data_IF_778448217639
#
_entry.id   IF_778448217639
#
_cell.length_a   1.000
_cell.length_b   1.000
_cell.length_c   1.000
_cell.angle_alpha   90.00
_cell.angle_beta   90.00
_cell.angle_gamma   90.00
#
_symmetry.space_group_name_H-M   'P 1'
#
loop_
_entity.id
_entity.type
_entity.pdbx_description
1 polymer ?
#
# COMPACT_ATOMS: atom_id res chain seq x y z
N UNK A 1 -13.76 16.15 -4.13
CA UNK A 1 -14.36 14.99 -4.73
C UNK A 1 -13.82 13.66 -3.95
N UNK A 2 -15.32 13.00 -3.91
CA UNK A 2 -15.15 11.50 -3.65
C UNK A 2 -14.66 10.49 -4.67
N UNK A 3 -13.62 9.73 -4.62
CA UNK A 3 -13.58 8.67 -5.90
C UNK A 3 -14.01 7.77 -5.91
N UNK A 4 -14.93 7.56 -5.25
CA UNK A 4 -15.39 6.11 -4.93
C UNK A 4 -14.59 4.82 -4.30
N UNK A 5 -13.22 5.65 -3.46
CA UNK A 5 -12.57 4.32 -3.33
C UNK A 5 -12.85 3.42 -1.74
N UNK A 6 -12.66 1.98 -2.14
CA UNK A 6 -11.84 1.62 -0.77
C UNK A 6 -10.48 1.64 -0.64
N UNK A 7 -10.19 2.21 0.93
CA UNK A 7 -9.07 1.87 0.74
C UNK A 7 -8.91 0.91 1.95
N UNK A 8 -7.38 0.59 2.12
CA UNK A 8 -6.91 -0.46 3.55
C UNK A 8 -5.02 -0.04 3.24
N UNK A 9 -4.84 0.58 4.27
CA UNK A 9 -3.34 1.10 5.05
C UNK A 9 -3.24 0.04 5.64
N UNK A 10 -1.92 -1.11 5.29
CA UNK A 10 -0.99 -1.38 6.34
C UNK A 10 0.15 -1.01 5.88
N UNK A 11 0.92 -0.78 7.94
CA UNK A 11 2.23 -0.25 7.91
C UNK A 11 2.45 -0.71 9.00
N UNK A 12 4.01 -0.54 9.14
CA UNK A 12 4.98 -1.23 10.24
C UNK A 12 5.32 0.24 11.27
N UNK A 13 4.94 0.38 12.55
CA UNK A 13 5.07 1.92 13.22
C UNK A 13 6.46 1.33 14.50
N UNK A 14 7.47 2.34 13.87
CA UNK A 14 8.82 2.62 14.03
C UNK A 14 9.53 2.14 13.23
N UNK A 15 10.62 2.30 12.71
CA UNK A 15 11.33 1.88 11.64
C UNK A 15 13.18 2.34 12.17
N UNK A 16 14.34 1.74 11.59
CA UNK A 16 16.06 1.42 12.03
C UNK A 16 15.87 2.84 11.47
N UNK A 17 15.60 3.21 10.57
CA UNK A 17 16.11 4.74 9.64
C UNK A 17 15.20 6.07 9.84
N UNK A 18 13.58 5.91 10.64
CA UNK A 18 12.86 6.93 11.18
C UNK A 18 12.41 7.13 12.15
N UNK A 19 12.98 6.27 13.33
CA UNK A 19 12.67 6.37 14.75
C UNK A 19 11.30 5.70 15.15
N UNK A 20 11.03 5.91 16.66
CA UNK A 20 9.76 5.39 17.24
C UNK A 20 8.46 6.52 16.86
N UNK A 21 8.52 7.02 16.36
CA UNK A 21 7.31 7.62 15.60
C UNK A 21 7.14 7.82 14.04
N UNK A 22 7.85 7.35 13.09
CA UNK A 22 8.57 6.85 11.66
C UNK A 22 7.10 5.71 11.46
N UNK A 23 7.14 5.55 10.15
CA UNK A 23 6.10 4.41 9.32
C UNK A 23 7.06 3.68 8.18
N UNK A 24 7.49 2.37 8.24
CA UNK A 24 7.93 1.85 6.94
C UNK A 24 7.08 0.73 6.64
N UNK A 25 7.50 0.52 5.67
CA UNK A 25 6.65 -0.96 5.24
C UNK A 25 5.52 -0.55 4.83
N UNK A 26 5.13 0.67 4.07
CA UNK A 26 3.50 1.29 3.60
C UNK A 26 3.36 0.63 2.68
N UNK A 27 2.04 -0.15 2.52
CA UNK A 27 0.69 -0.59 1.47
C UNK A 27 0.03 0.27 1.61
N UNK A 28 -0.35 0.46 0.63
CA UNK A 28 -2.16 1.19 0.19
C UNK A 28 -2.43 0.35 -0.89
N UNK A 29 -3.58 -0.56 -0.76
CA UNK A 29 -4.57 -1.24 -1.23
C UNK A 29 -5.87 -0.57 -1.87
N UNK A 30 -6.06 -0.34 -3.00
CA UNK A 30 -7.38 0.61 -3.07
C UNK A 30 -8.31 -0.83 -3.95
N UNK A 31 -9.43 -0.62 -3.74
CA UNK A 31 -10.68 -0.97 -4.40
C UNK A 31 -11.79 0.13 -4.72
N UNK A 32 -12.38 -0.08 -5.87
CA UNK A 32 -13.35 1.01 -7.01
C UNK A 32 -12.78 1.11 -7.95
N UNK A 33 -13.61 1.94 -8.94
CA UNK A 33 -14.07 2.36 -10.24
C UNK A 33 -12.63 2.89 -10.62
N UNK A 34 -12.39 2.10 -11.64
CA UNK A 34 -10.76 2.27 -12.49
C UNK A 34 -10.41 3.61 -12.39
N UNK A 35 -11.07 4.94 -13.24
CA UNK A 35 -11.11 5.69 -13.20
C UNK A 35 -10.62 6.49 -12.07
N UNK A 36 -11.46 6.30 -10.14
CA UNK A 36 -10.81 6.56 -9.10
C UNK A 36 -9.24 6.03 -8.69
N UNK A 37 -9.09 4.82 -9.31
CA UNK A 37 -7.77 4.57 -8.64
C UNK A 37 -6.87 5.01 -9.70
N UNK A 38 -7.17 5.52 -11.11
CA UNK A 38 -6.19 6.35 -11.71
C UNK A 38 -5.94 7.76 -11.17
N UNK A 39 -7.05 8.57 -10.59
CA UNK A 39 -6.59 9.48 -10.46
C UNK A 39 -6.03 9.49 -9.17
N UNK A 40 -6.06 8.65 -7.98
CA UNK A 40 -5.52 8.35 -7.15
C UNK A 40 -4.19 8.26 -7.31
N UNK A 41 -3.48 7.26 -8.39
CA UNK A 41 -2.57 7.19 -8.67
C UNK A 41 -1.80 8.41 -9.22
N UNK A 42 -2.30 9.35 -9.70
CA UNK A 42 -2.24 10.45 -10.68
C UNK A 42 -1.78 11.61 -9.43
N UNK A 43 -2.79 11.93 -8.50
CA UNK A 43 -2.67 12.78 -7.21
C UNK A 43 -1.35 12.31 -6.46
N UNK A 44 -1.25 11.37 -6.09
CA UNK A 44 -0.24 10.88 -5.44
C UNK A 44 1.31 10.80 -5.89
N UNK A 45 1.32 11.40 -6.94
CA UNK A 45 2.76 11.35 -8.12
C UNK A 45 2.66 12.85 -8.29
N UNK A 46 1.96 13.80 -8.45
CA UNK A 46 1.71 14.58 -9.38
C UNK A 46 1.40 15.99 -8.26
N UNK A 47 0.28 15.72 -6.94
CA UNK A 47 -0.11 17.00 -6.71
C UNK A 47 -0.24 16.76 -4.58
N UNK A 48 0.17 15.32 -4.46
CA UNK A 48 0.67 15.49 -2.78
C UNK A 48 1.93 14.90 -2.43
N UNK A 49 2.84 16.35 -2.92
CA UNK A 49 4.48 15.69 -2.84
C UNK A 49 4.42 16.73 -1.49
N UNK A 50 4.57 15.89 -0.48
CA UNK A 50 4.76 16.49 0.65
C UNK A 50 6.44 16.90 0.90
N UNK A 51 6.95 17.67 1.73
CA UNK A 51 8.35 17.93 2.04
C UNK A 51 8.48 17.42 3.43
N UNK A 52 9.74 16.57 3.23
CA UNK A 52 10.20 15.51 4.98
C UNK A 52 10.32 16.74 5.54
N UNK A 53 11.13 16.96 7.18
CA UNK A 53 11.03 17.39 8.30
C UNK A 53 13.01 18.19 7.75
N UNK A 54 13.57 17.78 6.36
CA UNK A 54 14.77 18.62 5.97
C UNK A 54 14.40 18.95 4.42
N UNK A 55 13.12 19.57 4.19
CA UNK A 55 12.88 20.58 3.33
C UNK A 55 12.66 19.68 1.51
N UNK A 56 12.91 18.47 1.95
CA UNK A 56 13.37 17.35 0.48
C UNK A 56 11.69 17.03 -0.11
N UNK A 57 11.39 17.18 -1.31
CA UNK A 57 10.25 16.51 -1.58
C UNK A 57 10.14 14.79 -1.28
N UNK A 58 9.07 14.55 -0.22
CA UNK A 58 8.95 13.48 -0.42
C UNK A 58 8.56 12.20 -0.98
N UNK A 59 8.52 11.27 -0.45
CA UNK A 59 9.27 9.88 -1.85
C UNK A 59 7.81 9.62 -2.04
N UNK A 60 6.33 9.89 -2.57
CA UNK A 60 5.50 9.30 -2.82
C UNK A 60 5.39 8.99 -4.05
N UNK A 61 6.53 10.09 -5.00
CA UNK A 61 6.48 9.86 -6.42
C UNK A 61 7.26 8.27 -7.07
N UNK A 62 7.51 7.95 -5.47
CA UNK A 62 8.63 6.26 -5.98
C UNK A 62 7.26 5.27 -5.75
N UNK A 63 6.69 5.47 -5.69
CA UNK A 63 5.45 4.20 -5.27
C UNK A 63 5.27 3.35 -6.42
N UNK A 64 5.62 2.05 -5.78
CA UNK A 64 5.48 1.53 -7.05
C UNK A 64 4.48 0.33 -6.79
N UNK A 65 3.64 0.17 -8.37
CA UNK A 65 2.73 -0.56 -8.19
C UNK A 65 2.88 -2.11 -8.20
N UNK A 66 2.49 -2.76 -7.48
CA UNK A 66 2.97 -4.01 -6.87
C UNK A 66 1.45 -5.00 -7.72
N UNK A 67 0.47 -4.59 -8.03
CA UNK A 67 -0.58 -5.61 -8.31
C UNK A 67 -1.53 -4.88 -9.25
N UNK A 68 -2.57 -4.84 -9.63
CA UNK A 68 -3.78 -4.52 -10.61
C UNK A 68 -4.57 -5.46 -10.58
N UNK A 69 -5.15 -6.00 -10.33
CA UNK A 69 -6.19 -6.99 -10.48
C UNK A 69 -8.07 -6.20 -11.24
N UNK A 70 -8.82 -7.02 -11.66
CA UNK A 70 -10.10 -6.43 -11.83
C UNK A 70 -10.85 -7.39 -11.39
N UNK A 71 -12.17 -6.80 -10.51
CA UNK A 71 -12.97 -7.64 -9.74
C UNK A 71 -12.95 -8.90 -10.42
N UNK A 72 -13.36 -9.89 -9.14
CA UNK A 72 -13.63 -11.42 -9.58
C UNK A 72 -12.17 -11.87 -10.47
N UNK A 73 -10.94 -11.22 -10.30
CA UNK A 73 -9.67 -12.06 -11.04
C UNK A 73 -9.34 -12.97 -9.86
N UNK A 74 -9.59 -14.60 -9.71
CA UNK A 74 -8.86 -15.32 -8.98
C UNK A 74 -7.73 -16.23 -9.48
N UNK A 75 -6.56 -16.40 -9.04
CA UNK A 75 -5.79 -17.17 -9.68
C UNK A 75 -6.53 -18.51 -8.53
N UNK A 76 -6.17 -20.04 -9.17
CA UNK A 76 -6.05 -21.27 -8.67
C UNK A 76 -5.18 -20.97 -7.01
N UNK A 77 -5.99 -21.58 -6.30
CA UNK A 77 -5.57 -21.70 -5.08
C UNK A 77 -5.49 -20.13 -4.08
N UNK A 78 -6.11 -19.02 -4.92
CA UNK A 78 -6.60 -18.12 -3.60
C UNK A 78 -8.43 -18.57 -3.90
N UNK A 79 -8.87 -17.12 -2.78
CA UNK A 79 -9.95 -17.05 -2.53
C UNK A 79 -10.58 -15.51 -2.99
N UNK A 80 -11.41 -15.55 -3.30
CA UNK A 80 -11.95 -14.35 -3.79
C UNK A 80 -11.56 -12.89 -3.04
N UNK A 81 -11.33 -11.98 -3.02
CA UNK A 81 -11.35 -11.11 -2.42
C UNK A 81 -12.00 -9.89 -2.49
N UNK A 82 -12.62 -9.92 -0.71
CA UNK A 82 -14.35 -9.14 -0.62
C UNK A 82 -14.06 -7.93 -1.01
N UNK A 83 -15.00 -7.10 -1.85
CA UNK A 83 -15.19 -5.81 -1.92
C UNK A 83 -14.89 -5.05 -0.49
N UNK A 84 -14.16 -3.94 -0.46
CA UNK A 84 -13.98 -3.17 0.78
C UNK A 84 -14.38 -1.49 0.52
N UNK A 85 -14.86 -1.26 1.52
CA UNK A 85 -15.04 0.50 0.85
C UNK A 85 -14.74 1.32 2.64
N UNK A 86 -14.58 2.51 2.72
CA UNK A 86 -14.47 3.66 3.50
C UNK A 86 -12.82 3.44 3.61
N UNK A 87 -12.03 3.91 4.58
CA UNK A 87 -10.50 4.08 4.86
C UNK A 87 -10.95 3.56 6.27
N UNK A 88 -9.49 2.29 6.28
CA UNK A 88 -9.08 1.99 7.56
C UNK A 88 -7.49 1.72 7.25
N UNK A 89 -6.68 2.65 7.99
CA UNK A 89 -5.54 2.02 8.69
C UNK A 89 -5.33 0.74 10.20
N UNK A 90 -4.24 0.28 8.95
CA UNK A 90 -4.07 -0.84 10.51
C UNK A 90 -2.19 -1.01 10.30
N UNK A 91 -1.83 -1.01 11.86
CA UNK A 91 -0.47 -1.03 12.46
C UNK A 91 -0.29 -2.30 12.43
N UNK A 92 0.81 -2.85 11.98
CA UNK A 92 1.38 -3.79 11.98
C UNK A 92 2.50 -4.56 12.99
N UNK A 93 2.69 -4.74 14.10
CA UNK A 93 3.87 -4.90 15.16
C UNK A 93 4.97 -5.76 14.44
N UNK A 94 4.68 -6.80 13.73
CA UNK A 94 5.54 -8.07 13.06
C UNK A 94 5.25 -7.77 11.54
N UNK A 95 6.56 -8.96 10.94
CA UNK A 95 6.08 -8.92 9.43
C UNK A 95 5.02 -10.09 9.40
N UNK A 96 5.23 -11.15 10.38
CA UNK A 96 3.81 -11.53 10.08
C UNK A 96 2.16 -11.19 9.89
N UNK A 97 2.09 -10.21 10.81
CA UNK A 97 0.87 -9.48 10.94
C UNK A 97 0.52 -8.74 9.40
N UNK A 98 2.02 -7.85 8.43
CA UNK A 98 1.50 -7.79 7.27
C UNK A 98 1.24 -8.90 6.50
N UNK A 99 2.37 -10.12 6.78
CA UNK A 99 2.13 -11.51 5.78
C UNK A 99 0.37 -11.36 5.91
N UNK A 100 -0.21 -11.30 6.87
CA UNK A 100 -1.20 -12.23 7.22
C UNK A 100 -2.46 -10.55 6.26
N UNK A 101 -2.29 -9.58 6.56
CA UNK A 101 -2.77 -8.62 6.22
C UNK A 101 -3.08 -8.45 4.48
N UNK A 102 -2.09 -9.02 4.20
CA UNK A 102 -1.96 -9.33 2.55
C UNK A 102 -2.11 -10.43 2.22
N UNK A 103 -2.23 -11.18 3.00
CA UNK A 103 -2.99 -12.37 2.69
C UNK A 103 -4.48 -12.37 2.39
N UNK A 104 -5.09 -11.59 3.38
CA UNK A 104 -6.47 -11.33 3.10
C UNK A 104 -6.63 -10.70 1.85
N UNK A 105 -5.97 -9.90 0.99
CA UNK A 105 -6.18 -9.27 -0.31
C UNK A 105 -5.90 -9.95 -1.11
N UNK A 106 -5.27 -11.24 -1.11
CA UNK A 106 -4.27 -12.41 -1.93
C UNK A 106 -2.74 -11.30 -2.47
N UNK A 107 -2.15 -10.31 -1.73
CA UNK A 107 -0.96 -10.02 -1.95
C UNK A 107 0.14 -10.54 -1.54
N UNK A 108 0.29 -11.34 -1.03
CA UNK A 108 0.90 -12.28 -0.43
C UNK A 108 2.23 -12.98 -2.13
N UNK A 109 1.46 -12.63 -3.58
CA UNK A 109 2.60 -13.09 -4.63
C UNK A 109 3.10 -11.58 -5.06
N UNK A 110 2.75 -10.82 -4.47
CA UNK A 110 4.04 -9.42 -4.51
C UNK A 110 4.57 -9.28 -4.66
N UNK A 111 5.58 -10.00 -4.07
CA UNK A 111 7.38 -10.01 -4.21
C UNK A 111 7.68 -10.91 -2.77
N UNK A 112 8.90 -11.84 -2.35
CA UNK A 112 8.72 -12.48 -1.19
C UNK A 112 9.55 -11.35 -0.10
N UNK A 113 9.34 -12.17 0.90
CA UNK A 113 9.50 -11.24 2.10
C UNK A 113 10.89 -10.27 1.93
N UNK A 114 12.39 -10.75 2.09
CA UNK A 114 13.35 -9.78 2.05
C UNK A 114 13.13 -8.69 0.64
N UNK A 115 13.20 -8.88 -0.20
CA UNK A 115 12.36 -8.25 -1.19
C UNK A 115 10.44 -6.87 -1.04
N UNK A 116 10.20 -7.60 -0.59
CA UNK A 116 9.01 -6.73 0.00
C UNK A 116 9.18 -5.45 0.90
N UNK A 117 10.67 -5.76 1.70
CA UNK A 117 10.26 -4.87 2.74
C UNK A 117 10.88 -3.66 2.54
N UNK A 118 12.20 -4.09 1.79
CA UNK A 118 13.48 -3.56 1.37
C UNK A 118 13.22 -2.90 0.13
N UNK A 119 12.83 -1.39 -0.33
CA UNK A 119 13.09 -0.86 -1.39
C UNK A 119 14.45 -0.82 -1.56
N UNK A 120 14.82 -1.64 -3.04
CA UNK A 120 15.71 -1.91 -2.84
C UNK A 120 16.34 -0.92 -3.05
N UNK A 121 18.08 -1.16 -2.65
CA UNK A 121 18.44 0.10 -2.07
C UNK A 121 19.73 0.31 -3.98
N UNK A 122 19.12 1.85 -4.56
CA UNK A 122 19.41 2.53 -5.31
C UNK A 122 19.81 3.64 -5.35
#
# INVERSE_FOLDING_TARGET
DDLGLGVRVFHRAGGVRRGPKGAENVFVCLSGPPQGISSFCSRLRTESVDVDAQGKKCKERKSKVLANRRPGDVKQGERPVPHFEGFEARECGTEKEVEAALQELNLLHCGDGRERFFAAEA
#
